data_IF_719052101549
#
_entry.id   IF_719052101549
#
_cell.length_a   1.000
_cell.length_b   1.000
_cell.length_c   1.000
_cell.angle_alpha   90.00
_cell.angle_beta   90.00
_cell.angle_gamma   90.00
#
_symmetry.space_group_name_H-M   'P 1'
#
loop_
_entity.id
_entity.type
_entity.pdbx_description
1 polymer ?
#
# COMPACT_ATOMS: atom_id res chain seq x y z
N UNK A 1 -31.90 -43.48 -18.59
CA UNK A 1 -32.20 -41.86 -18.95
C UNK A 1 -32.48 -40.99 -17.85
N UNK A 2 -31.72 -40.33 -17.06
CA UNK A 2 -31.39 -39.65 -15.80
C UNK A 2 -30.25 -40.04 -15.10
N UNK A 3 -29.10 -38.97 -15.80
CA UNK A 3 -28.10 -38.77 -14.83
C UNK A 3 -27.06 -38.07 -15.24
N UNK A 4 -27.08 -36.82 -15.41
CA UNK A 4 -26.10 -36.07 -16.12
C UNK A 4 -26.51 -33.88 -16.70
N UNK A 5 -27.27 -33.99 -15.23
CA UNK A 5 -27.37 -32.34 -14.51
C UNK A 5 -26.78 -31.78 -13.24
N UNK A 6 -26.42 -32.77 -12.44
CA UNK A 6 -25.99 -32.26 -11.03
C UNK A 6 -24.47 -31.92 -10.96
N UNK A 7 -23.33 -31.56 -12.03
CA UNK A 7 -22.23 -31.41 -11.95
C UNK A 7 -21.71 -29.80 -12.29
N UNK A 8 -22.73 -29.20 -13.08
CA UNK A 8 -22.86 -28.11 -13.31
C UNK A 8 -23.12 -27.17 -11.69
N UNK A 9 -23.37 -27.64 -10.97
CA UNK A 9 -24.49 -26.60 -9.94
C UNK A 9 -23.34 -26.40 -8.58
N UNK A 10 -22.48 -26.96 -8.69
CA UNK A 10 -21.43 -27.07 -7.20
C UNK A 10 -20.28 -25.43 -8.19
N UNK A 11 -20.01 -25.65 -8.70
CA UNK A 11 -18.97 -24.61 -9.48
C UNK A 11 -19.80 -23.36 -9.41
N UNK A 12 -20.44 -23.19 -9.35
CA UNK A 12 -20.77 -21.84 -9.35
C UNK A 12 -21.55 -21.27 -7.96
N UNK A 13 -21.92 -21.69 -7.07
CA UNK A 13 -22.18 -21.77 -5.40
C UNK A 13 -20.48 -21.32 -4.60
N UNK A 14 -19.47 -21.99 -4.91
CA UNK A 14 -18.23 -21.98 -4.79
C UNK A 14 -17.91 -20.06 -5.19
N UNK A 15 -18.21 -19.85 -6.13
CA UNK A 15 -17.75 -18.60 -6.77
C UNK A 15 -18.90 -17.26 -6.02
N UNK A 16 -19.76 -17.92 -5.53
CA UNK A 16 -20.38 -16.85 -4.77
C UNK A 16 -20.19 -16.69 -3.15
N UNK A 17 -19.60 -17.73 -3.04
CA UNK A 17 -19.42 -17.60 -1.42
C UNK A 17 -18.03 -17.04 -1.06
N UNK A 18 -17.23 -16.73 -2.24
CA UNK A 18 -15.87 -16.12 -1.82
C UNK A 18 -15.88 -15.00 -2.34
N UNK A 19 -17.27 -14.56 -2.68
CA UNK A 19 -17.81 -12.87 -3.20
C UNK A 19 -17.71 -12.18 -1.77
N UNK A 20 -18.29 -12.64 -0.44
CA UNK A 20 -18.56 -11.95 0.83
C UNK A 20 -17.72 -12.28 1.47
N UNK A 21 -16.41 -12.49 1.77
CA UNK A 21 -15.17 -12.58 2.60
C UNK A 21 -13.98 -11.35 2.27
N UNK A 22 -13.68 -10.96 0.87
CA UNK A 22 -12.60 -10.14 0.60
C UNK A 22 -12.87 -9.13 -0.12
N UNK A 23 -12.58 -7.90 0.36
CA UNK A 23 -12.52 -6.30 0.30
C UNK A 23 -12.59 -6.20 -1.29
N UNK A 24 -13.23 -4.76 -1.08
CA UNK A 24 -14.24 -3.97 -2.65
C UNK A 24 -12.69 -3.54 -3.15
N UNK A 25 -11.51 -3.62 -3.25
CA UNK A 25 -10.47 -3.42 -4.16
C UNK A 25 -9.86 -4.35 -5.13
N UNK A 26 -9.67 -5.23 -4.87
CA UNK A 26 -9.25 -6.45 -5.84
C UNK A 26 -10.10 -6.53 -7.22
N UNK A 27 -11.44 -6.06 -7.29
CA UNK A 27 -12.34 -6.47 -8.03
C UNK A 27 -12.41 -5.88 -9.16
N UNK A 28 -11.74 -3.85 -9.37
CA UNK A 28 -11.74 -3.14 -10.65
C UNK A 28 -10.40 -3.77 -11.36
N UNK A 29 -9.57 -4.16 -10.83
CA UNK A 29 -8.44 -4.30 -11.30
C UNK A 29 -8.66 -6.04 -12.50
N UNK A 30 -9.15 -6.89 -11.29
CA UNK A 30 -9.14 -8.66 -12.06
C UNK A 30 -10.44 -8.73 -13.26
N UNK A 31 -11.22 -7.33 -13.28
CA UNK A 31 -12.29 -7.80 -14.32
C UNK A 31 -11.99 -7.24 -15.54
N UNK A 32 -10.60 -6.32 -15.66
CA UNK A 32 -10.24 -5.58 -17.14
C UNK A 32 -9.33 -6.53 -17.62
N UNK A 33 -8.50 -7.42 -16.67
CA UNK A 33 -7.51 -8.14 -17.35
C UNK A 33 -8.12 -9.38 -17.31
N UNK A 34 -8.86 -10.45 -16.63
CA UNK A 34 -9.81 -11.38 -17.02
C UNK A 34 -10.24 -11.36 -18.43
N UNK A 35 -11.00 -10.74 -18.68
CA UNK A 35 -11.66 -10.07 -20.29
C UNK A 35 -10.44 -9.97 -21.17
N UNK A 36 -9.47 -9.95 -20.95
CA UNK A 36 -8.48 -10.07 -22.44
C UNK A 36 -7.95 -11.49 -22.61
N UNK A 37 -7.82 -11.58 -21.63
CA UNK A 37 -7.45 -13.27 -21.45
C UNK A 37 -7.77 -14.60 -22.12
N UNK A 38 -9.60 -14.03 -22.55
CA UNK A 38 -10.41 -15.40 -22.88
C UNK A 38 -10.24 -15.28 -24.87
N UNK A 39 -9.36 -14.13 -25.00
CA UNK A 39 -9.95 -14.36 -26.89
C UNK A 39 -8.74 -14.54 -27.21
N UNK A 40 -7.29 -14.44 -26.74
CA UNK A 40 -5.92 -15.32 -27.57
C UNK A 40 -6.13 -16.51 -27.87
N UNK A 41 -5.18 -17.33 -28.87
CA UNK A 41 -5.29 -18.85 -28.21
C UNK A 41 -4.30 -18.72 -27.16
N UNK A 42 -4.50 -19.63 -26.33
CA UNK A 42 -3.75 -20.48 -25.00
C UNK A 42 -2.46 -20.60 -25.94
N UNK A 43 -1.65 -19.33 -25.32
CA UNK A 43 -0.08 -19.54 -25.35
C UNK A 43 0.92 -20.41 -24.61
N UNK A 44 1.42 -21.32 -24.68
CA UNK A 44 2.27 -22.31 -23.76
C UNK A 44 2.46 -21.20 -22.82
N UNK A 45 2.62 -21.62 -21.39
CA UNK A 45 3.01 -20.37 -20.46
C UNK A 45 1.10 -19.62 -19.72
N UNK A 46 0.31 -19.41 -20.05
CA UNK A 46 -1.23 -18.86 -19.91
C UNK A 46 -0.97 -20.16 -18.57
N UNK A 47 -1.30 -21.17 -18.94
CA UNK A 47 -1.50 -22.11 -17.61
C UNK A 47 -0.79 -23.06 -16.59
N UNK A 48 0.52 -22.53 -16.79
CA UNK A 48 1.80 -22.03 -16.06
C UNK A 48 1.37 -20.94 -15.24
N UNK A 49 1.01 -19.87 -15.77
CA UNK A 49 0.81 -18.72 -15.13
C UNK A 49 -0.51 -19.17 -13.80
N UNK A 50 -1.03 -19.54 -14.66
CA UNK A 50 -2.48 -19.84 -13.83
C UNK A 50 -2.11 -20.21 -12.46
N UNK A 51 -1.51 -21.45 -12.97
CA UNK A 51 -1.13 -22.20 -11.47
C UNK A 51 0.14 -21.66 -10.87
N UNK A 52 0.80 -21.04 -11.08
CA UNK A 52 1.63 -19.99 -10.38
C UNK A 52 0.73 -19.26 -9.52
N UNK A 53 -0.29 -18.60 -9.63
CA UNK A 53 -1.21 -17.65 -9.29
C UNK A 53 -2.02 -18.78 -7.89
N UNK A 54 -1.98 -19.84 -8.64
CA UNK A 54 -3.07 -20.72 -7.35
C UNK A 54 -2.37 -21.17 -6.33
N UNK A 55 -0.90 -21.60 -6.82
CA UNK A 55 0.20 -21.80 -5.86
C UNK A 55 0.23 -20.40 -4.87
N UNK A 56 0.90 -19.75 -5.71
CA UNK A 56 0.43 -18.34 -4.56
C UNK A 56 -0.39 -17.97 -3.50
N UNK A 57 -1.45 -18.47 -3.67
CA UNK A 57 -2.79 -17.97 -3.29
C UNK A 57 -2.77 -19.29 -2.11
N UNK A 58 -2.42 -20.34 -2.29
CA UNK A 58 -2.16 -21.50 -1.37
C UNK A 58 -0.87 -21.27 -0.66
N UNK A 59 -0.01 -20.29 -0.44
CA UNK A 59 0.64 -19.31 0.30
C UNK A 59 1.77 -20.85 -0.05
N UNK A 60 1.79 -21.99 -1.12
CA UNK A 60 3.30 -22.25 -1.45
C UNK A 60 4.14 -21.68 -2.52
N UNK A 61 4.98 -20.69 -1.75
CA UNK A 61 5.92 -20.36 -2.92
C UNK A 61 6.65 -21.14 -3.38
N UNK A 62 7.31 -22.25 -3.14
CA UNK A 62 8.22 -22.46 -3.98
C UNK A 62 7.48 -23.48 -5.84
N UNK A 63 6.07 -24.25 -5.18
CA UNK A 63 5.59 -24.17 -6.34
C UNK A 63 5.02 -23.21 -6.90
N UNK A 64 4.59 -21.63 -6.72
CA UNK A 64 4.49 -20.81 -7.02
C UNK A 64 6.18 -20.28 -7.79
N UNK A 65 6.94 -20.47 -7.72
CA UNK A 65 8.42 -20.36 -8.22
C UNK A 65 8.49 -20.88 -9.45
N UNK A 66 8.14 -22.25 -9.42
CA UNK A 66 8.53 -23.11 -10.58
C UNK A 66 7.42 -22.77 -11.21
N UNK A 67 5.92 -22.61 -11.20
CA UNK A 67 5.36 -22.46 -12.42
C UNK A 67 5.71 -21.40 -13.42
N UNK A 68 5.48 -19.81 -12.26
CA UNK A 68 6.06 -18.62 -12.78
C UNK A 68 7.44 -18.64 -13.45
N UNK A 69 8.11 -19.89 -13.27
CA UNK A 69 9.92 -19.96 -13.91
C UNK A 69 9.38 -20.46 -15.48
N UNK A 70 8.40 -21.10 -15.53
CA UNK A 70 8.02 -22.24 -16.58
C UNK A 70 7.75 -21.05 -17.42
N UNK A 71 6.62 -20.62 -16.80
CA UNK A 71 5.51 -19.54 -17.47
C UNK A 71 6.34 -18.36 -18.14
N UNK A 72 7.48 -17.85 -17.77
CA UNK A 72 8.26 -16.99 -17.96
C UNK A 72 9.48 -17.82 -19.14
N UNK A 73 9.91 -18.94 -19.27
CA UNK A 73 10.37 -19.59 -20.24
C UNK A 73 9.76 -19.93 -21.51
N UNK A 74 8.41 -19.76 -21.56
CA UNK A 74 7.06 -19.75 -22.10
C UNK A 74 7.31 -18.35 -22.99
N UNK A 75 7.24 -17.58 -22.12
CA UNK A 75 6.76 -15.91 -22.53
C UNK A 75 8.08 -14.85 -22.35
N UNK A 76 9.12 -15.11 -22.41
CA UNK A 76 10.79 -14.47 -22.31
C UNK A 76 10.32 -13.36 -21.69
N UNK A 77 9.28 -12.24 -22.51
CA UNK A 77 8.67 -10.88 -22.38
C UNK A 77 7.65 -10.48 -21.76
N UNK A 78 7.30 -11.19 -20.98
CA UNK A 78 6.06 -11.19 -20.41
C UNK A 78 6.38 -10.68 -19.06
N UNK A 79 6.28 -9.25 -19.08
CA UNK A 79 6.55 -8.31 -17.82
C UNK A 79 5.79 -8.71 -16.70
N UNK A 80 4.44 -9.14 -16.61
CA UNK A 80 3.03 -9.33 -15.89
C UNK A 80 4.09 -10.87 -15.11
N UNK A 81 5.02 -11.97 -15.47
CA UNK A 81 5.36 -13.31 -14.70
C UNK A 81 6.63 -12.58 -14.21
N UNK A 82 7.45 -11.57 -15.16
CA UNK A 82 8.57 -11.53 -14.16
C UNK A 82 8.27 -10.38 -12.81
N UNK A 83 7.22 -10.28 -12.97
CA UNK A 83 7.09 -9.13 -11.80
C UNK A 83 6.16 -10.40 -10.53
N UNK A 84 5.52 -11.03 -10.71
CA UNK A 84 5.01 -12.00 -9.96
C UNK A 84 6.14 -13.74 -9.43
N UNK A 85 7.25 -13.38 -10.25
CA UNK A 85 8.17 -14.15 -10.11
C UNK A 85 9.09 -13.11 -8.85
N UNK A 86 9.26 -12.60 -9.67
CA UNK A 86 10.63 -11.30 -8.88
C UNK A 86 9.94 -11.07 -7.34
N UNK A 87 8.57 -11.08 -6.69
CA UNK A 87 7.88 -10.75 -5.78
C UNK A 87 7.99 -12.33 -4.89
N UNK A 88 7.84 -13.68 -5.74
CA UNK A 88 7.62 -14.88 -4.93
C UNK A 88 9.50 -15.15 -4.73
N UNK A 89 9.80 -14.62 -5.70
CA UNK A 89 11.80 -14.74 -5.14
C UNK A 89 12.02 -14.07 -3.87
N UNK A 90 11.51 -12.50 -4.00
CA UNK A 90 11.87 -11.79 -2.93
C UNK A 90 10.83 -12.27 -1.08
N UNK A 91 9.58 -13.17 -1.64
CA UNK A 91 9.20 -13.31 -0.27
C UNK A 91 10.08 -15.08 -0.02
N UNK A 92 10.94 -15.93 -0.84
CA UNK A 92 11.98 -17.06 -0.78
C UNK A 92 13.36 -16.43 0.04
N UNK A 93 13.30 -15.05 -0.03
CA UNK A 93 14.82 -14.55 0.52
C UNK A 93 15.84 -15.01 -0.52
N UNK A 94 15.06 -14.57 -1.63
CA UNK A 94 15.79 -14.68 -2.93
C UNK A 94 16.06 -13.18 -3.50
N UNK A 95 16.75 -11.78 -2.49
CA UNK A 95 16.41 -10.48 -3.14
C UNK A 95 16.88 -10.03 -4.38
N UNK A 96 18.17 -10.71 -4.66
CA UNK A 96 19.06 -10.35 -5.53
C UNK A 96 18.30 -10.41 -6.65
N UNK A 97 17.56 -11.75 -7.29
CA UNK A 97 17.11 -12.35 -8.54
C UNK A 97 16.09 -11.88 -8.09
N UNK A 98 15.25 -11.18 -7.42
CA UNK A 98 13.92 -10.32 -7.60
C UNK A 98 14.29 -8.98 -8.16
N UNK A 99 15.55 -8.25 -7.40
CA UNK A 99 15.99 -6.87 -8.42
C UNK A 99 16.33 -7.21 -9.78
N UNK A 100 17.21 -8.34 -9.91
CA UNK A 100 17.11 -8.63 -11.63
C UNK A 100 16.16 -8.13 -12.19
N UNK A 101 15.05 -9.13 -12.07
CA UNK A 101 13.73 -9.02 -12.98
C UNK A 101 12.77 -7.92 -12.58
N UNK A 102 13.21 -7.04 -11.41
CA UNK A 102 12.27 -5.83 -11.48
C UNK A 102 13.57 -4.86 -12.68
N UNK A 103 14.75 -4.88 -12.33
CA UNK A 103 15.26 -3.99 -13.56
C UNK A 103 15.25 -4.04 -14.84
N UNK A 104 14.78 -5.38 -15.22
CA UNK A 104 14.21 -6.03 -16.64
C UNK A 104 13.04 -5.02 -16.88
N UNK A 105 12.36 -4.92 -16.33
CA UNK A 105 11.00 -4.11 -16.43
C UNK A 105 11.30 -2.87 -16.36
N UNK A 106 11.77 -2.28 -15.56
CA UNK A 106 11.75 -0.91 -14.84
C UNK A 106 12.82 -0.25 -16.34
N UNK A 107 13.31 -0.92 -17.03
CA UNK A 107 13.66 -0.59 -18.12
C UNK A 107 13.06 -0.85 -19.51
N UNK A 108 11.48 -1.17 -18.98
CA UNK A 108 10.51 -0.88 -20.15
C UNK A 108 9.94 0.54 -20.51
N UNK A 109 9.29 1.09 -21.41
CA UNK A 109 8.96 2.45 -21.71
C UNK A 109 7.73 2.17 -20.67
N UNK A 110 6.83 3.15 -19.65
CA UNK A 110 5.59 3.20 -19.24
C UNK A 110 5.12 3.63 -19.94
N UNK A 111 3.86 2.45 -20.05
CA UNK A 111 2.28 2.78 -20.66
C UNK A 111 1.53 3.23 -20.14
N UNK A 112 0.57 4.51 -20.55
CA UNK A 112 -0.94 4.35 -19.90
C UNK A 112 -1.76 3.08 -19.74
N UNK A 113 -1.56 1.90 -20.46
CA UNK A 113 -2.77 1.26 -20.11
C UNK A 113 -3.36 1.23 -21.30
N UNK A 114 -3.02 1.90 -22.40
CA UNK A 114 -4.15 2.53 -23.73
C UNK A 114 -3.32 2.49 -25.15
N UNK A 115 -1.76 2.11 -25.20
CA UNK A 115 -0.85 2.47 -26.52
C UNK A 115 -1.16 0.57 -26.59
N UNK A 116 -1.00 0.35 -27.95
CA UNK A 116 -1.35 -1.07 -28.46
C UNK A 116 -0.67 -1.18 -29.57
N UNK A 117 -0.11 -2.29 -29.90
CA UNK A 117 0.19 -2.99 -31.35
C UNK A 117 -1.07 -3.44 -31.87
N UNK A 118 -1.72 -2.74 -33.43
CA UNK A 118 -2.98 -3.35 -33.70
C UNK A 118 -2.61 -4.67 -34.94
N UNK A 119 -2.48 -5.71 -34.63
CA UNK A 119 -2.20 -6.37 -35.96
C UNK A 119 -3.81 -7.19 -36.38
N UNK A 120 -3.62 -7.00 -37.53
CA UNK A 120 -4.71 -7.41 -38.84
C UNK A 120 -4.30 -8.60 -38.77
N UNK A 121 -5.62 -9.60 -39.06
CA UNK A 121 -5.33 -11.31 -39.27
C UNK A 121 -4.77 -10.86 -40.98
N UNK A 122 -3.78 -11.82 -40.93
CA UNK A 122 -2.67 -12.10 -42.53
C UNK A 122 -1.50 -11.03 -41.88
N UNK A 123 -1.46 -10.29 -41.55
CA UNK A 123 -0.49 -8.89 -41.12
C UNK A 123 0.54 -8.96 -40.58
N UNK A 124 1.79 -9.18 -40.82
CA UNK A 124 2.99 -9.81 -39.70
C UNK A 124 3.43 -7.85 -39.36
N UNK A 125 2.69 -6.77 -39.44
CA UNK A 125 3.53 -5.47 -39.61
C UNK A 125 2.01 -4.95 -38.66
N UNK A 126 2.48 -4.54 -37.24
CA UNK A 126 2.02 -3.51 -36.62
C UNK A 126 1.84 -2.38 -36.76
N UNK A 127 0.53 -1.91 -36.67
CA UNK A 127 0.14 -0.51 -36.48
C UNK A 127 -0.12 0.27 -34.69
N UNK A 128 0.77 0.83 -34.68
CA UNK A 128 0.74 1.62 -33.56
C UNK A 128 -0.99 2.54 -32.89
N UNK A 129 -1.43 2.15 -32.33
CA UNK A 129 -2.91 3.19 -32.07
C UNK A 129 -3.30 2.95 -30.40
N UNK A 130 -3.86 3.80 -29.84
CA UNK A 130 -4.63 3.93 -28.32
C UNK A 130 -5.73 3.27 -28.80
N UNK A 131 -5.81 2.49 -27.42
CA UNK A 131 -7.62 1.93 -27.23
C UNK A 131 -8.31 2.88 -26.50
N UNK A 132 -8.93 3.66 -27.26
CA UNK A 132 -9.75 4.65 -26.76
C UNK A 132 -10.90 3.83 -25.60
N UNK A 133 -11.54 2.82 -26.45
CA UNK A 133 -12.57 2.13 -25.41
C UNK A 133 -13.04 0.76 -26.12
N UNK A 134 -13.32 -0.03 -25.57
CA UNK A 134 -13.33 -1.25 -25.45
C UNK A 134 -15.19 -1.79 -25.53
N UNK A 135 -15.40 -1.64 -27.00
CA UNK A 135 -16.94 -1.36 -27.06
C UNK A 135 -17.74 -2.58 -27.11
N UNK A 136 -18.17 -3.38 -25.78
CA UNK A 136 -18.92 -4.49 -25.88
C UNK A 136 -20.46 -4.32 -26.06
N UNK A 137 -21.02 -4.57 -27.25
CA UNK A 137 -22.28 -4.28 -27.44
C UNK A 137 -23.47 -5.32 -26.86
N UNK A 138 -24.04 -4.54 -26.08
CA UNK A 138 -25.44 -4.58 -25.40
C UNK A 138 -25.69 -3.55 -25.12
N UNK A 139 -27.14 -2.80 -25.33
CA UNK A 139 -28.11 -2.49 -24.96
C UNK A 139 -29.02 -2.18 -25.68
N UNK A 140 -30.18 -3.06 -25.53
CA UNK A 140 -31.01 -3.23 -26.59
C UNK A 140 -31.70 -2.01 -25.56
N UNK A 141 -31.26 -0.64 -25.44
CA UNK A 141 -32.21 0.41 -25.25
C UNK A 141 -31.99 1.43 -26.55
N UNK A 142 -32.91 1.40 -27.21
CA UNK A 142 -32.88 1.92 -28.66
C UNK A 142 -32.64 3.19 -28.55
N UNK A 143 -31.97 3.78 -28.04
CA UNK A 143 -31.81 5.56 -27.90
C UNK A 143 -29.91 6.07 -28.25
N UNK A 144 -29.36 5.09 -28.12
CA UNK A 144 -27.88 5.63 -28.20
C UNK A 144 -27.83 5.40 -30.15
N UNK A 145 -27.39 6.40 -30.96
CA UNK A 145 -26.86 6.01 -32.31
C UNK A 145 -26.21 5.03 -32.73
N UNK A 146 -26.83 4.06 -33.02
CA UNK A 146 -26.67 2.48 -34.00
C UNK A 146 -25.80 2.77 -35.30
N UNK A 147 -25.67 4.00 -35.59
CA UNK A 147 -25.30 4.37 -37.41
C UNK A 147 -24.00 3.91 -37.23
N UNK A 148 -23.24 3.17 -35.96
CA UNK A 148 -21.82 2.86 -36.67
C UNK A 148 -21.52 1.51 -35.80
N UNK A 149 -22.52 0.38 -35.67
CA UNK A 149 -22.39 -0.89 -35.29
C UNK A 149 -22.43 -1.71 -36.52
N UNK A 150 -20.68 -2.74 -36.98
CA UNK A 150 -21.33 -3.84 -37.79
C UNK A 150 -22.12 -4.91 -37.18
N UNK A 151 -22.71 -5.97 -37.87
CA UNK A 151 -23.59 -6.84 -37.78
C UNK A 151 -22.79 -8.52 -38.35
N UNK A 152 -23.36 -9.40 -37.54
CA UNK A 152 -23.06 -10.74 -38.53
C UNK A 152 -23.92 -11.28 -38.98
N UNK A 153 -23.76 -11.47 -40.18
CA UNK A 153 -24.85 -12.16 -41.07
C UNK A 153 -26.00 -12.60 -40.33
N UNK A 154 -25.67 -13.13 -38.54
CA UNK A 154 -27.02 -13.53 -38.27
C UNK A 154 -27.94 -12.34 -37.63
N UNK A 155 -27.43 -11.34 -37.66
CA UNK A 155 -27.99 -9.80 -37.55
C UNK A 155 -27.32 -9.17 -35.85
N UNK A 156 -26.57 -10.63 -35.54
CA UNK A 156 -26.21 -10.16 -34.03
C UNK A 156 -24.64 -9.09 -34.11
N UNK A 157 -24.85 -8.35 -33.30
CA UNK A 157 -23.44 -7.40 -33.19
C UNK A 157 -22.57 -8.24 -32.75
N UNK A 158 -21.46 -7.60 -33.82
CA UNK A 158 -19.98 -7.50 -33.94
C UNK A 158 -19.57 -7.07 -32.37
N UNK A 159 -18.64 -7.02 -31.61
CA UNK A 159 -18.20 -6.57 -30.53
C UNK A 159 -16.98 -6.02 -31.76
N UNK A 160 -16.27 -4.55 -31.20
CA UNK A 160 -15.52 -3.66 -31.72
C UNK A 160 -14.47 -3.25 -30.78
N UNK A 161 -13.44 -2.44 -31.09
CA UNK A 161 -12.40 -1.59 -30.74
C UNK A 161 -12.93 -0.87 -31.00
N UNK A 162 -12.79 0.44 -30.23
CA UNK A 162 -12.38 1.75 -30.85
C UNK A 162 -10.74 2.39 -30.91
N UNK A 163 -10.38 2.31 -31.96
CA UNK A 163 -8.57 2.88 -31.63
C UNK A 163 -8.71 4.11 -32.29
N UNK A 164 -7.35 4.92 -31.56
CA UNK A 164 -7.22 6.00 -32.79
C UNK A 164 -5.81 5.62 -32.87
N UNK A 165 -5.60 5.42 -34.36
CA UNK A 165 -4.36 5.15 -34.95
C UNK A 165 -3.59 6.74 -34.85
N UNK A 166 -2.20 6.72 -34.62
CA UNK A 166 -1.29 7.95 -34.13
C UNK A 166 -1.00 8.37 -35.40
N UNK A 167 -0.40 7.28 -36.19
CA UNK A 167 0.12 8.08 -37.71
C UNK A 167 -0.50 8.45 -38.61
N UNK A 168 -1.94 8.10 -38.60
CA UNK A 168 -3.02 8.54 -39.43
C UNK A 168 -4.04 9.59 -38.63
N UNK A 169 -3.63 9.65 -37.40
CA UNK A 169 -4.59 11.07 -36.51
C UNK A 169 -6.08 10.45 -36.58
N UNK A 170 -6.47 9.59 -36.97
CA UNK A 170 -7.74 8.95 -37.27
C UNK A 170 -8.17 8.19 -36.23
N UNK A 171 -9.49 8.20 -35.89
CA UNK A 171 -10.19 7.05 -34.89
C UNK A 171 -10.76 6.29 -35.69
N UNK A 172 -11.03 4.71 -35.20
CA UNK A 172 -11.40 4.05 -35.99
C UNK A 172 -12.25 2.41 -35.41
N UNK A 173 -13.29 2.27 -35.59
CA UNK A 173 -13.89 0.93 -35.42
C UNK A 173 -13.77 -0.09 -35.72
N UNK A 174 -12.66 -0.78 -35.05
CA UNK A 174 -12.30 -2.30 -35.64
C UNK A 174 -13.01 -3.40 -34.56
N UNK A 175 -13.61 -4.67 -35.83
CA UNK A 175 -14.02 -5.89 -35.16
C UNK A 175 -12.70 -6.54 -34.93
N UNK A 176 -13.31 -6.56 -33.21
CA UNK A 176 -11.95 -7.87 -32.49
C UNK A 176 -12.02 -8.74 -32.68
N UNK A 177 -12.63 -9.53 -34.12
CA UNK A 177 -12.48 -10.87 -34.45
C UNK A 177 -11.36 -10.52 -35.67
N UNK A 178 -11.05 -9.19 -35.94
CA UNK A 178 -10.37 -8.77 -37.59
C UNK A 178 -8.87 -8.42 -36.97
N UNK A 179 -8.51 -8.82 -35.50
CA UNK A 179 -7.44 -7.84 -35.16
C UNK A 179 -7.26 -8.52 -34.19
N UNK A 180 -5.89 -8.48 -33.60
CA UNK A 180 -5.29 -9.21 -31.78
C UNK A 180 -4.19 -7.38 -31.70
N UNK A 181 -4.58 -7.23 -30.74
CA UNK A 181 -3.79 -6.13 -29.72
C UNK A 181 -3.30 -6.54 -29.10
N UNK A 182 -1.35 -5.84 -28.96
CA UNK A 182 -0.31 -6.49 -28.37
C UNK A 182 -0.37 -4.79 -27.45
N UNK A 183 -0.81 -4.72 -26.13
CA UNK A 183 0.40 -3.86 -25.09
C UNK A 183 1.28 -3.54 -25.53
N UNK A 184 1.87 -1.88 -25.66
CA UNK A 184 3.21 -1.43 -25.65
C UNK A 184 3.45 -0.83 -24.25
N UNK A 185 4.70 -1.27 -24.04
CA UNK A 185 5.11 -0.56 -22.56
C UNK A 185 4.64 -1.53 -21.53
N UNK A 186 5.15 -0.97 -20.25
CA UNK A 186 4.76 -1.48 -18.77
C UNK A 186 3.33 -0.53 -18.41
N UNK A 187 2.27 -1.18 -17.83
CA UNK A 187 1.25 -0.22 -17.23
C UNK A 187 1.68 0.55 -16.38
N UNK A 188 1.97 2.05 -16.38
CA UNK A 188 2.41 2.83 -15.34
C UNK A 188 2.19 2.37 -13.69
N UNK A 189 1.02 2.03 -13.47
CA UNK A 189 0.54 0.78 -11.99
C UNK A 189 1.94 -0.01 -11.66
N UNK A 190 1.76 -1.28 -12.98
CA UNK A 190 2.95 -2.25 -12.71
C UNK A 190 4.59 -1.98 -12.19
N UNK A 191 4.18 -0.79 -13.45
CA UNK A 191 6.14 0.04 -13.32
C UNK A 191 6.52 0.31 -12.24
N UNK A 192 5.26 1.15 -11.55
CA UNK A 192 5.01 1.86 -9.68
C UNK A 192 5.47 0.78 -9.03
N UNK A 193 4.74 -0.21 -8.86
CA UNK A 193 4.64 -1.57 -8.15
C UNK A 193 6.29 -2.15 -8.26
N UNK A 194 6.39 -2.42 -9.13
CA UNK A 194 7.81 -2.78 -9.44
C UNK A 194 9.11 -1.78 -9.26
N UNK A 195 9.25 -1.12 -9.03
CA UNK A 195 9.86 0.47 -8.65
C UNK A 195 10.03 0.15 -7.37
N UNK A 196 8.71 0.02 -6.41
CA UNK A 196 8.96 -0.11 -5.17
C UNK A 196 9.24 -1.14 -4.28
N UNK A 197 8.78 -2.21 -5.19
CA UNK A 197 9.52 -3.47 -4.65
C UNK A 197 10.85 -3.48 -4.89
N UNK A 198 11.42 -3.22 -5.91
CA UNK A 198 13.10 -3.18 -6.17
C UNK A 198 13.90 -2.00 -5.58
N UNK A 199 13.68 -1.08 -5.24
CA UNK A 199 14.10 -0.31 -4.00
C UNK A 199 14.12 -0.56 -2.67
N UNK A 200 13.05 -1.07 -2.68
CA UNK A 200 12.85 -2.15 -1.11
C UNK A 200 13.96 -3.28 -1.00
N UNK A 201 13.96 -3.85 -1.90
CA UNK A 201 15.08 -5.48 -1.70
C UNK A 201 16.51 -4.58 -2.18
N UNK A 202 16.85 -3.31 -2.68
CA UNK A 202 18.01 -3.11 -3.22
C UNK A 202 18.55 -2.23 -1.19
N UNK A 203 17.67 -1.43 -0.12
CA UNK A 203 17.86 -1.31 0.79
C UNK A 203 18.07 -2.74 1.53
N UNK A 204 17.17 -3.36 1.70
CA UNK A 204 17.66 -4.67 2.40
C UNK A 204 19.01 -5.38 2.57
N UNK A 205 19.43 -5.72 0.88
CA UNK A 205 20.77 -5.82 0.45
C UNK A 205 21.87 -4.87 0.72
N UNK A 206 21.76 -3.31 0.72
CA UNK A 206 22.33 -2.55 1.19
C UNK A 206 22.67 -2.85 2.85
N UNK A 207 21.50 -3.17 3.59
CA UNK A 207 21.60 -3.09 5.05
C UNK A 207 21.48 -4.84 5.52
N UNK A 208 22.10 -5.53 4.99
CA UNK A 208 22.42 -6.73 5.24
C UNK A 208 23.32 -7.27 6.51
N UNK A 209 21.73 -7.50 7.73
CA UNK A 209 23.28 -7.33 9.07
C UNK A 209 23.93 -8.26 9.43
N UNK A 210 25.30 -8.05 10.00
CA UNK A 210 26.11 -9.07 9.98
C UNK A 210 25.37 -9.25 11.66
N UNK A 211 24.32 -10.22 11.54
CA UNK A 211 24.25 -11.43 12.82
C UNK A 211 22.93 -10.77 13.41
N UNK A 212 22.00 -11.48 14.10
CA UNK A 212 21.30 -11.64 14.83
C UNK A 212 20.23 -10.06 15.10
N UNK A 213 19.03 -10.47 14.93
CA UNK A 213 17.69 -9.93 15.70
C UNK A 213 18.20 -8.13 15.21
N UNK A 214 17.20 -7.63 14.09
CA UNK A 214 17.15 -6.19 14.24
C UNK A 214 16.49 -5.51 15.19
N UNK A 215 17.58 -5.37 16.04
CA UNK A 215 17.09 -4.42 17.63
C UNK A 215 16.53 -3.40 17.00
N UNK A 216 14.82 -2.79 17.16
CA UNK A 216 15.03 -1.05 17.16
C UNK A 216 15.24 -0.67 17.98
N UNK A 217 16.59 0.75 18.19
CA UNK A 217 17.31 0.50 19.09
C UNK A 217 16.55 1.76 19.68
N UNK A 218 16.60 2.20 21.23
CA UNK A 218 16.14 2.79 22.31
C UNK A 218 16.71 4.30 22.18
N UNK A 219 16.51 5.32 22.16
CA UNK A 219 16.89 6.34 22.46
C UNK A 219 16.61 6.84 23.54
N UNK A 220 17.62 7.43 24.10
CA UNK A 220 17.53 7.61 25.64
C UNK A 220 16.85 9.26 25.47
N UNK A 221 15.72 9.70 25.90
CA UNK A 221 14.93 11.17 26.06
C UNK A 221 15.23 11.80 27.53
N UNK A 222 15.55 13.02 27.41
CA UNK A 222 16.55 13.63 28.55
C UNK A 222 14.86 14.12 29.45
N UNK A 223 14.88 14.14 30.39
CA UNK A 223 13.94 14.53 31.21
C UNK A 223 13.30 16.24 30.93
N UNK A 224 12.42 17.03 31.09
CA UNK A 224 12.19 18.43 30.69
C UNK A 224 10.91 18.30 30.68
N UNK A 225 10.94 20.22 31.01
CA UNK A 225 9.44 20.63 30.74
C UNK A 225 9.27 21.32 29.35
N UNK A 226 8.18 21.09 28.68
CA UNK A 226 7.29 21.78 27.49
C UNK A 226 5.54 22.35 27.28
N UNK A 227 5.23 23.37 26.92
CA UNK A 227 4.30 23.14 26.29
C UNK A 227 3.25 22.48 25.30
N UNK A 228 2.63 21.58 26.65
CA UNK A 228 1.42 20.72 25.66
C UNK A 228 0.21 21.01 25.14
N UNK A 229 0.01 20.97 23.76
CA UNK A 229 -1.43 20.99 23.40
C UNK A 229 -0.94 22.43 22.25
N UNK A 230 -1.82 22.86 22.09
CA UNK A 230 -2.25 23.93 20.85
C UNK A 230 -3.34 24.91 20.98
N UNK A 231 -3.25 26.03 20.75
CA UNK A 231 -4.12 27.25 20.82
C UNK A 231 -5.00 27.20 19.59
N UNK A 232 -4.21 26.57 18.47
CA UNK A 232 -4.67 26.85 16.86
C UNK A 232 -4.64 25.44 16.32
N UNK A 233 -5.22 24.54 16.86
CA UNK A 233 -5.45 22.69 16.94
C UNK A 233 -7.33 22.98 17.24
N UNK A 234 -7.67 21.60 17.28
CA UNK A 234 -8.69 20.87 17.42
C UNK A 234 -9.17 21.66 19.11
N UNK A 235 -10.43 21.53 19.44
CA UNK A 235 -10.55 21.57 21.32
C UNK A 235 -9.92 20.44 22.27
N UNK A 236 -9.99 19.53 21.92
CA UNK A 236 -9.55 18.51 22.30
C UNK A 236 -7.34 18.76 22.64
N UNK A 237 -7.11 19.55 21.83
CA UNK A 237 -5.79 20.05 21.87
C UNK A 237 -5.27 21.24 22.86
N UNK A 238 -6.57 21.67 23.71
CA UNK A 238 -6.64 22.61 24.64
C UNK A 238 -7.04 22.97 26.16
N UNK A 239 -7.04 23.12 26.94
CA UNK A 239 -5.81 24.25 27.11
C UNK A 239 -4.03 23.96 26.91
N UNK A 240 -3.57 24.70 26.39
CA UNK A 240 -2.08 24.73 26.51
C UNK A 240 -1.66 24.85 27.55
N UNK A 241 -0.71 23.86 28.28
CA UNK A 241 -0.50 23.92 29.69
C UNK A 241 1.20 22.93 29.86
N UNK A 242 1.61 23.69 31.21
CA UNK A 242 2.64 22.90 31.16
C UNK A 242 2.90 21.46 31.68
N UNK A 243 3.69 20.64 31.00
CA UNK A 243 4.16 19.06 31.18
C UNK A 243 5.27 19.35 31.55
N UNK A 244 5.97 18.09 32.79
CA UNK A 244 7.03 18.34 32.63
C UNK A 244 7.67 16.62 32.61
N UNK A 245 8.24 16.10 31.97
CA UNK A 245 8.89 14.02 31.11
C UNK A 245 9.98 13.97 32.30
N UNK A 246 9.96 12.86 33.05
CA UNK A 246 10.98 12.07 33.73
C UNK A 246 11.32 11.73 32.39
N UNK A 247 13.11 11.61 32.54
CA UNK A 247 13.96 10.72 31.58
C UNK A 247 13.22 9.31 31.54
N UNK A 248 13.20 9.16 30.09
CA UNK A 248 12.78 7.85 29.48
C UNK A 248 13.53 7.80 28.12
N UNK A 249 13.26 6.16 27.59
CA UNK A 249 13.78 5.67 26.29
C UNK A 249 12.85 5.25 25.62
N UNK A 250 12.89 5.39 23.86
CA UNK A 250 12.03 5.59 23.40
C UNK A 250 12.49 4.86 21.85
N UNK A 251 12.00 4.01 21.37
CA UNK A 251 12.08 3.65 20.12
C UNK A 251 12.56 4.11 19.17
N UNK A 252 13.53 4.51 18.14
CA UNK A 252 14.27 5.17 17.58
C UNK A 252 13.11 5.22 16.33
N UNK A 253 12.76 3.78 15.70
CA UNK A 253 11.74 3.82 14.50
C UNK A 253 10.20 3.31 15.29
N UNK A 254 9.80 3.61 14.52
CA UNK A 254 8.18 2.44 14.18
C UNK A 254 8.37 0.86 14.50
N UNK A 255 8.01 -0.01 15.14
CA UNK A 255 8.20 -1.10 14.90
C UNK A 255 7.73 -1.48 13.42
N UNK A 256 8.61 -2.65 13.20
CA UNK A 256 9.03 -3.06 11.92
C UNK A 256 7.92 -4.37 12.36
N UNK A 257 7.54 -4.93 10.52
CA UNK A 257 6.98 -6.28 10.58
C UNK A 257 7.73 -7.63 11.09
N UNK A 258 9.40 -7.48 10.22
CA UNK A 258 9.76 -8.22 11.07
C UNK A 258 10.13 -8.58 12.55
N UNK A 259 10.32 -8.11 13.02
CA UNK A 259 10.24 -7.84 14.95
C UNK A 259 8.83 -8.26 15.52
N UNK A 260 7.60 -7.45 14.53
CA UNK A 260 6.81 -7.84 15.00
C UNK A 260 6.27 -9.21 15.18
N UNK A 261 6.78 -9.79 14.20
CA UNK A 261 6.12 -11.37 13.58
C UNK A 261 7.10 -12.35 14.17
N UNK A 262 8.16 -11.84 14.50
CA UNK A 262 9.31 -12.56 15.53
C UNK A 262 8.24 -12.78 16.93
N UNK A 263 8.00 -11.66 17.31
CA UNK A 263 7.61 -11.69 18.87
C UNK A 263 6.32 -12.05 18.77
N UNK A 264 5.59 -11.75 17.82
CA UNK A 264 4.00 -12.15 18.09
C UNK A 264 3.64 -13.35 17.25
N UNK A 265 4.38 -13.87 16.52
CA UNK A 265 3.99 -15.30 15.34
C UNK A 265 3.15 -14.75 14.21
N UNK A 266 2.41 -13.29 13.87
CA UNK A 266 2.03 -13.52 12.87
C UNK A 266 2.55 -11.88 12.88
N UNK A 267 1.78 -11.39 11.21
CA UNK A 267 2.09 -10.12 10.95
C UNK A 267 0.56 -10.19 10.24
N UNK A 268 -0.47 -8.51 10.72
CA UNK A 268 -1.60 -7.97 10.44
C UNK A 268 -1.27 -7.27 9.53
N UNK A 269 0.32 -6.61 8.94
CA UNK A 269 0.12 -5.66 8.08
C UNK A 269 -0.47 -6.01 7.01
N UNK A 270 -1.36 -4.86 6.45
CA UNK A 270 -1.64 -4.79 4.84
C UNK A 270 -0.61 -4.65 3.89
N UNK A 271 0.01 -3.81 3.80
CA UNK A 271 1.46 -3.69 3.09
C UNK A 271 2.79 -4.40 3.74
N UNK A 272 3.13 -5.73 3.07
CA UNK A 272 4.06 -6.67 4.06
C UNK A 272 4.96 -6.87 3.04
N UNK A 273 5.99 -5.63 4.39
CA UNK A 273 7.70 -6.20 3.84
C UNK A 273 8.27 -6.24 5.40
N UNK A 274 9.22 -6.60 5.27
CA UNK A 274 10.03 -7.17 6.19
C UNK A 274 10.37 -5.59 7.09
N UNK A 275 10.87 -4.82 6.41
CA UNK A 275 11.33 -3.74 7.03
C UNK A 275 10.49 -2.57 6.97
N UNK A 276 9.58 -2.33 6.14
CA UNK A 276 8.11 -1.39 6.57
C UNK A 276 7.81 -1.61 8.40
N UNK A 277 6.82 -0.74 8.70
CA UNK A 277 6.18 -0.16 9.67
C UNK A 277 5.02 -1.58 10.03
N UNK A 278 4.95 -1.89 11.47
CA UNK A 278 3.56 -2.94 11.11
C UNK A 278 2.54 -2.39 11.63
N UNK A 279 1.32 -1.83 10.54
CA UNK A 279 0.41 -1.30 10.19
C UNK A 279 -1.01 -2.10 10.60
N UNK A 280 -1.94 -1.78 10.69
CA UNK A 280 -2.91 -2.57 10.80
C UNK A 280 -3.21 -3.07 12.12
N UNK A 281 -2.69 -2.65 13.34
CA UNK A 281 -2.52 -3.54 14.79
C UNK A 281 -4.14 -2.88 15.63
N UNK A 282 -3.92 -3.36 15.98
CA UNK A 282 -5.01 -3.11 17.69
C UNK A 282 -3.94 -2.64 18.94
N UNK A 283 -4.93 -1.53 19.57
CA UNK A 283 -3.59 -1.31 20.69
C UNK A 283 -3.56 -2.58 21.55
N UNK A 284 -4.60 -3.21 21.56
CA UNK A 284 -3.92 -4.65 22.58
C UNK A 284 -2.27 -5.27 22.04
N UNK A 285 -2.64 -5.90 20.98
CA UNK A 285 -1.46 -6.16 20.21
C UNK A 285 -0.11 -5.20 20.41
N UNK A 286 -0.20 -3.74 20.03
CA UNK A 286 0.79 -2.67 19.87
C UNK A 286 1.04 -2.84 21.64
N UNK A 287 0.20 -3.13 22.89
CA UNK A 287 0.77 -2.86 23.97
C UNK A 287 1.13 -4.37 24.43
N UNK A 288 0.82 -5.40 24.17
CA UNK A 288 1.53 -6.82 24.37
C UNK A 288 2.80 -6.94 23.68
N UNK A 289 2.78 -6.37 22.70
CA UNK A 289 4.47 -6.77 22.07
C UNK A 289 5.10 -5.64 22.85
N UNK A 290 4.76 -4.45 23.01
CA UNK A 290 5.75 -3.88 23.83
C UNK A 290 6.17 -4.21 24.89
N UNK A 291 5.05 -5.02 26.23
CA UNK A 291 5.59 -5.56 27.25
C UNK A 291 6.09 -6.82 27.34
N UNK A 292 6.16 -7.71 26.03
CA UNK A 292 7.18 -9.11 25.97
C UNK A 292 7.98 -8.57 25.58
N UNK A 293 8.67 -7.24 24.41
CA UNK A 293 9.99 -6.65 24.98
C UNK A 293 10.59 -6.05 25.68
N UNK A 294 9.85 -6.34 27.32
CA UNK A 294 10.49 -5.51 28.40
C UNK A 294 9.98 -4.25 28.28
N UNK A 295 9.16 -3.75 27.51
CA UNK A 295 9.04 -1.88 27.25
C UNK A 295 7.25 -2.08 27.54
N UNK A 296 6.79 -1.32 26.98
CA UNK A 296 5.56 -0.29 27.31
C UNK A 296 5.37 0.57 25.77
N UNK A 297 3.95 0.82 25.86
CA UNK A 297 3.35 1.70 25.13
C UNK A 297 3.95 3.66 25.59
N UNK A 298 4.53 4.56 24.79
CA UNK A 298 4.82 5.89 25.48
C UNK A 298 3.13 6.24 26.09
N UNK A 299 3.09 7.29 26.99
CA UNK A 299 2.15 8.27 27.06
C UNK A 299 2.21 9.17 26.19
N UNK A 300 0.71 9.83 26.11
CA UNK A 300 0.57 10.99 25.11
C UNK A 300 1.44 11.94 25.62
N UNK A 301 1.64 12.48 26.72
CA UNK A 301 2.93 13.58 26.99
C UNK A 301 3.67 13.03 26.60
N UNK A 302 4.72 12.04 27.07
CA UNK A 302 5.77 11.39 26.50
C UNK A 302 6.30 11.68 24.65
N UNK A 303 5.57 11.08 24.33
CA UNK A 303 5.21 10.68 22.93
C UNK A 303 5.25 12.45 22.27
N UNK A 304 4.21 13.75 22.53
CA UNK A 304 4.37 14.67 22.35
C UNK A 304 5.78 15.57 22.59
N UNK A 305 6.15 15.32 24.08
CA UNK A 305 7.50 15.89 24.32
C UNK A 305 8.89 15.33 23.27
N UNK A 306 8.48 14.10 23.00
CA UNK A 306 9.62 13.26 22.32
C UNK A 306 9.39 13.99 20.80
N UNK A 307 8.50 13.90 20.12
CA UNK A 307 8.40 14.98 18.86
C UNK A 307 8.47 16.20 18.86
N UNK A 308 8.16 17.06 19.50
CA UNK A 308 8.71 18.67 19.38
C UNK A 308 10.29 18.44 19.59
N UNK A 309 10.96 17.92 20.92
CA UNK A 309 12.03 17.47 20.62
C UNK A 309 13.02 19.23 21.16
N UNK A 310 12.26 19.91 21.90
CA UNK A 310 12.48 21.23 22.27
C UNK A 310 11.74 22.52 21.07
N UNK A 311 11.44 22.07 20.28
CA UNK A 311 10.45 22.50 19.29
C UNK A 311 9.00 23.16 19.71
N UNK A 312 8.90 24.71 19.29
CA UNK A 312 7.80 25.11 19.58
C UNK A 312 6.77 25.56 18.15
N UNK A 313 6.90 25.50 17.11
CA UNK A 313 6.67 25.26 15.85
C UNK A 313 5.32 24.26 15.70
N UNK A 314 4.83 24.41 14.62
CA UNK A 314 3.41 23.93 14.64
C UNK A 314 3.90 21.93 14.09
N UNK A 315 5.14 22.03 13.44
CA UNK A 315 5.81 20.70 13.19
C UNK A 315 7.31 20.78 13.75
N UNK A 316 7.64 19.64 14.27
CA UNK A 316 9.35 19.66 14.58
C UNK A 316 9.90 20.20 13.87
N UNK A 317 10.16 20.77 12.72
CA UNK A 317 10.72 20.66 11.43
C UNK A 317 10.48 21.93 11.20
N UNK A 318 9.50 23.24 11.84
CA UNK A 318 8.86 24.56 11.52
C UNK A 318 7.65 24.64 11.08
N UNK A 319 6.86 25.26 10.27
CA UNK A 319 5.97 25.59 9.98
C UNK A 319 5.24 25.36 8.49
N UNK A 320 6.45 24.61 7.76
CA UNK A 320 6.06 24.65 6.33
C UNK A 320 6.42 23.22 6.21
N UNK A 321 5.30 22.60 5.18
CA UNK A 321 5.87 21.28 5.03
C UNK A 321 5.92 21.36 3.41
N UNK A 322 6.86 20.76 2.95
CA UNK A 322 7.73 20.35 1.66
C UNK A 322 7.38 19.31 0.99
N UNK A 323 7.11 17.74 1.69
CA UNK A 323 7.51 16.44 1.48
C UNK A 323 8.56 15.78 1.27
N UNK A 324 9.47 16.73 2.47
CA UNK A 324 10.88 15.92 2.52
C UNK A 324 10.91 15.42 4.49
N UNK A 325 9.99 16.01 4.75
CA UNK A 325 10.39 15.75 6.20
C UNK A 325 9.22 14.48 6.75
N UNK A 326 8.10 14.05 6.10
CA UNK A 326 7.35 12.75 6.63
C UNK A 326 6.62 12.59 5.45
N UNK A 327 6.22 11.17 5.21
CA UNK A 327 5.03 10.82 4.71
C UNK A 327 3.63 10.79 5.17
N UNK A 328 3.28 11.46 3.66
CA UNK A 328 1.48 11.78 4.24
C UNK A 328 0.96 11.73 2.75
N UNK A 329 -0.44 11.78 3.10
CA UNK A 329 -1.23 12.02 1.62
C UNK A 329 -0.82 12.83 0.59
N UNK A 330 0.16 12.64 -0.40
CA UNK A 330 0.90 13.64 -1.04
C UNK A 330 0.57 13.62 -2.85
N UNK A 331 0.86 14.16 -3.83
CA UNK A 331 0.72 13.68 -5.25
C UNK A 331 0.47 12.49 -5.60
N UNK A 332 0.93 11.11 -4.53
CA UNK A 332 1.63 9.87 -4.77
C UNK A 332 0.12 8.96 -4.12
N UNK A 333 -0.29 9.48 -3.32
CA UNK A 333 -1.65 9.13 -2.51
C UNK A 333 -3.29 9.00 -3.68
N UNK A 334 -4.09 8.30 -3.26
CA UNK A 334 -4.91 8.69 -4.25
C UNK A 334 -6.63 8.98 -3.69
N UNK A 335 -6.23 9.39 -2.41
CA UNK A 335 -7.48 9.70 -1.80
C UNK A 335 -7.57 10.99 -1.97
N UNK A 336 -8.87 12.11 -0.98
CA UNK A 336 -9.49 13.00 -1.60
C UNK A 336 -9.14 13.39 -0.79
N UNK A 337 -7.68 13.90 -0.02
CA UNK A 337 -7.54 14.19 1.52
C UNK A 337 -5.40 14.72 0.80
N UNK A 338 -5.38 14.35 -0.52
CA UNK A 338 -3.90 14.53 -1.25
C UNK A 338 -3.39 15.87 -0.71
N UNK A 339 -2.46 16.30 -1.11
CA UNK A 339 -1.75 17.79 -1.09
C UNK A 339 -0.78 17.17 -2.50
N UNK A 340 -1.69 17.22 -3.51
CA UNK A 340 -1.08 17.70 -5.15
C UNK A 340 0.01 17.98 -5.58
N UNK A 341 0.60 19.39 -5.06
CA UNK A 341 1.53 20.29 -4.81
C UNK A 341 3.37 19.42 -4.53
N UNK A 342 2.93 18.06 -3.63
CA UNK A 342 3.75 17.75 -2.92
C UNK A 342 4.42 16.53 -3.15
N UNK A 343 5.31 16.32 -3.30
CA UNK A 343 6.29 14.69 -3.43
C UNK A 343 6.86 14.19 -2.54
N UNK A 344 6.51 13.48 -1.35
CA UNK A 344 7.49 12.60 -0.71
C UNK A 344 8.26 11.28 -1.06
N UNK A 345 7.53 11.15 -2.23
CA UNK A 345 8.09 9.99 -2.87
C UNK A 345 7.50 8.43 -2.56
N UNK A 346 5.77 8.25 -1.93
CA UNK A 346 5.43 7.17 -1.72
C UNK A 346 3.79 6.93 -1.39
N UNK A 347 3.51 5.99 -2.26
CA UNK A 347 2.20 6.35 -2.16
C UNK A 347 1.36 5.28 -0.62
N UNK A 348 1.45 5.04 -0.26
CA UNK A 348 1.71 4.22 1.44
C UNK A 348 2.78 4.62 2.28
N UNK A 349 2.82 3.24 3.09
CA UNK A 349 3.91 3.21 3.96
C UNK A 349 5.19 3.35 3.19
N UNK A 350 6.29 4.05 3.95
CA UNK A 350 7.62 4.24 3.65
C UNK A 350 8.22 3.05 4.57
N UNK A 351 9.33 2.77 4.28
CA UNK A 351 10.45 1.78 5.25
C UNK A 351 10.83 2.81 6.29
N UNK A 352 11.16 2.24 7.48
CA UNK A 352 11.26 3.05 8.91
C UNK A 352 12.70 4.14 8.78
N UNK A 353 12.53 5.24 8.97
CA UNK A 353 13.82 6.30 8.88
C UNK A 353 14.20 6.99 7.62
N UNK A 354 13.21 6.36 6.52
CA UNK A 354 13.30 7.21 5.43
C UNK A 354 13.41 8.76 5.19
N UNK A 355 12.47 9.53 6.46
CA UNK A 355 12.52 11.16 6.81
C UNK A 355 13.54 11.09 7.59
N UNK A 356 14.03 13.02 7.39
CA UNK A 356 14.95 13.11 8.76
C UNK A 356 14.16 13.22 10.49
N UNK A 357 14.99 12.57 11.30
CA UNK A 357 15.27 12.21 12.29
C UNK A 357 14.95 13.67 13.45
N UNK A 358 14.07 14.04 14.45
CA UNK A 358 14.22 15.19 14.99
C UNK A 358 15.41 15.62 15.75
N UNK A 359 15.09 16.45 16.62
CA UNK A 359 16.68 16.91 17.40
C UNK A 359 16.74 16.01 18.55
N UNK A 360 15.87 14.48 18.88
CA UNK A 360 16.39 14.11 19.88
C UNK A 360 16.42 12.23 19.17
N UNK A 361 17.02 12.38 17.27
CA UNK A 361 17.41 11.51 17.02
C UNK A 361 15.97 10.61 16.78
N UNK A 362 14.38 10.87 17.08
CA UNK A 362 13.55 10.11 16.72
C UNK A 362 12.92 9.85 14.90
N UNK A 363 13.04 9.04 13.93
CA UNK A 363 12.36 9.27 12.73
C UNK A 363 10.94 8.96 12.30
N UNK A 364 10.55 9.25 11.69
CA UNK A 364 8.91 9.05 11.27
C UNK A 364 7.90 9.49 12.18
N UNK A 365 8.53 10.56 13.35
CA UNK A 365 7.24 10.91 14.27
C UNK A 365 6.39 11.94 13.73
N UNK A 366 6.20 12.09 12.25
CA UNK A 366 5.49 12.53 11.58
C UNK A 366 5.14 12.30 10.13
N UNK A 367 3.43 11.44 10.15
CA UNK A 367 3.58 10.94 8.96
C UNK A 367 4.07 9.19 8.98
N UNK A 368 4.38 8.54 7.68
CA UNK A 368 4.12 7.22 8.05
C UNK A 368 3.08 6.23 8.56
N UNK A 369 3.21 5.76 9.90
CA UNK A 369 1.70 5.62 10.74
C UNK A 369 1.59 6.37 11.77
N UNK A 370 0.54 6.37 12.37
CA UNK A 370 -0.26 7.45 13.25
C UNK A 370 0.36 6.20 13.98
N UNK A 371 0.30 6.81 15.47
CA UNK A 371 0.91 5.32 16.74
C UNK A 371 -0.12 5.87 17.79
N UNK A 372 -0.16 4.36 18.15
CA UNK A 372 -0.53 4.27 19.55
C UNK A 372 0.23 4.61 20.96
N UNK A 373 -0.55 5.48 21.27
CA UNK A 373 -0.13 5.48 23.00
C UNK A 373 -0.92 4.93 23.95
N UNK A 374 -0.26 5.14 25.49
CA UNK A 374 -1.18 4.53 26.39
C UNK A 374 -1.76 5.08 26.90
N UNK A 375 -2.73 6.28 26.63
CA UNK A 375 -3.38 6.87 26.86
C UNK A 375 -4.97 6.48 26.63
N UNK A 376 -5.73 6.77 27.27
CA UNK A 376 -7.19 7.06 26.45
C UNK A 376 -8.38 9.16 26.31
N UNK A 377 -8.16 8.52 25.69
CA UNK A 377 -9.08 10.02 25.02
C UNK A 377 -9.70 11.14 25.99
N UNK A 378 -9.87 11.67 26.25
CA UNK A 378 -11.27 13.02 27.21
C UNK A 378 -10.59 14.30 26.82
N UNK A 379 -11.47 14.64 25.76
CA UNK A 379 -11.45 15.97 24.92
C UNK A 379 -10.94 16.67 26.47
N UNK A 380 -10.97 17.33 27.33
CA UNK A 380 -10.91 18.20 27.78
C UNK A 380 -10.22 17.46 29.65
N UNK A 381 -9.27 16.65 29.21
CA UNK A 381 -8.07 16.64 30.23
C UNK A 381 -7.50 17.04 30.34
N UNK A 382 -7.08 17.61 29.29
CA UNK A 382 -5.41 18.90 29.62
C UNK A 382 -5.85 20.15 29.86
N UNK A 383 -7.34 20.09 31.00
CA UNK A 383 -7.78 20.88 31.66
C UNK A 383 -7.31 20.80 33.67
N UNK A 384 -7.47 19.36 33.28
CA UNK A 384 -7.04 19.23 34.92
C UNK A 384 -5.99 17.62 34.90
N UNK A 385 -4.68 18.13 33.80
CA UNK A 385 -3.67 17.28 33.46
C UNK A 385 -2.85 17.55 34.87
N UNK A 386 -2.21 16.42 35.45
CA UNK A 386 -1.07 16.85 36.19
C UNK A 386 0.19 17.17 35.72
N UNK A 387 0.88 18.87 36.03
CA UNK A 387 1.82 19.13 35.58
C UNK A 387 3.23 17.90 35.59
N UNK A 388 3.33 16.92 36.23
CA UNK A 388 4.60 15.79 35.84
C UNK A 388 4.12 14.84 35.44
N UNK A 389 4.35 14.09 35.06
CA UNK A 389 4.54 12.94 34.53
C UNK A 389 2.89 12.14 33.92
N UNK A 390 1.66 12.99 33.10
CA UNK A 390 0.48 12.52 33.29
C UNK A 390 0.81 11.51 32.26
N UNK A 391 -0.37 10.68 32.93
CA UNK A 391 -0.51 9.16 31.96
C UNK A 391 -1.61 8.91 31.80
N UNK A 392 -2.66 10.36 31.28
CA UNK A 392 -4.01 10.00 30.89
C UNK A 392 -5.10 10.16 32.08
N UNK A 393 -6.46 10.37 31.36
CA UNK A 393 -7.61 10.37 32.46
C UNK A 393 -7.68 8.86 32.38
N UNK A 394 -8.69 8.12 33.57
CA UNK A 394 -9.46 7.39 33.58
C UNK A 394 -10.22 6.82 32.38
N UNK A 395 -10.16 5.24 32.08
CA UNK A 395 -10.58 4.62 30.91
C UNK A 395 -12.05 4.99 30.01
N UNK A 396 -11.69 5.43 28.91
CA UNK A 396 -12.58 6.20 28.08
C UNK A 396 -13.52 5.08 26.82
N UNK A 397 -13.51 5.52 25.98
CA UNK A 397 -14.22 4.39 24.60
C UNK A 397 -13.15 4.19 24.04
N UNK A 398 -12.05 5.85 24.02
CA UNK A 398 -10.64 5.50 22.53
C UNK A 398 -9.73 5.64 23.39
N UNK A 399 -8.52 5.09 22.47
CA UNK A 399 -7.14 5.49 22.54
C UNK A 399 -6.67 6.54 22.04
N UNK A 400 -5.60 7.60 22.61
CA UNK A 400 -5.18 8.10 21.51
C UNK A 400 -4.11 8.10 20.73
N UNK A 401 -4.45 8.28 19.76
CA UNK A 401 -3.27 8.15 18.65
C UNK A 401 -2.66 9.60 17.91
N UNK A 402 -1.47 9.21 17.81
CA UNK A 402 -0.28 10.39 17.20
C UNK A 402 0.01 10.36 15.65
N UNK A 403 0.64 11.65 15.73
CA UNK A 403 1.68 11.46 14.52
C UNK A 403 1.14 12.01 12.93
N UNK A 404 -0.09 11.60 13.11
CA UNK A 404 -0.75 11.43 11.73
C UNK A 404 0.13 10.20 10.71
N UNK A 405 -0.61 10.03 8.95
CA UNK A 405 -0.25 9.00 8.69
C UNK A 405 -0.01 9.12 7.22
N UNK A 406 0.39 8.21 6.26
CA UNK A 406 0.45 8.62 4.64
C UNK A 406 -0.64 8.64 4.00
N UNK A 407 -1.69 8.00 4.66
CA UNK A 407 -3.38 8.62 4.33
C UNK A 407 -3.70 9.68 4.77
N UNK A 408 -3.36 10.67 5.55
CA UNK A 408 -2.98 11.74 6.28
C UNK A 408 -2.95 13.07 5.26
N UNK A 409 -4.09 13.85 5.75
CA UNK A 409 -3.47 15.20 5.12
C UNK A 409 -2.16 15.62 6.29
N UNK A 410 -1.27 16.81 4.97
CA UNK A 410 -0.46 17.12 6.46
C UNK A 410 -0.85 18.10 7.37
N UNK A 411 -1.67 18.50 7.52
CA UNK A 411 -2.42 18.88 9.23
C UNK A 411 -2.25 18.09 9.99
N UNK A 412 -2.73 16.83 9.78
CA UNK A 412 -2.40 15.76 10.96
C UNK A 412 -1.18 14.89 11.84
N UNK A 413 -0.02 15.79 11.04
CA UNK A 413 1.51 16.12 10.79
C UNK A 413 1.57 16.77 12.28
N UNK A 414 0.87 17.48 12.45
CA UNK A 414 1.50 18.88 13.84
C UNK A 414 1.50 18.02 14.86
N UNK A 415 2.43 18.55 15.54
CA UNK A 415 3.01 18.18 16.98
C UNK A 415 1.84 17.49 17.73
N UNK A 416 1.01 18.45 17.92
CA UNK A 416 0.04 18.64 19.19
C UNK A 416 -1.25 17.90 18.63
N UNK A 417 -1.34 17.50 17.25
CA UNK A 417 -2.40 16.79 16.54
C UNK A 417 -2.99 15.94 17.69
N UNK A 418 -4.16 15.55 17.74
CA UNK A 418 -4.39 14.32 18.39
C UNK A 418 -5.62 13.59 17.66
N UNK A 419 -6.02 12.32 17.56
CA UNK A 419 -6.38 11.68 17.18
C UNK A 419 -7.07 10.27 18.41
N UNK A 420 -8.24 9.68 18.08
CA UNK A 420 -8.20 8.40 18.56
C UNK A 420 -9.25 7.40 18.23
N UNK A 421 -8.70 6.19 18.57
CA UNK A 421 -9.86 4.96 17.71
C UNK A 421 -10.20 4.33 19.16
N UNK A 422 -11.48 3.35 18.83
CA UNK A 422 -11.47 2.54 19.54
C UNK A 422 -10.18 1.55 19.84
N UNK A 423 -10.21 0.62 21.00
CA UNK A 423 -8.76 0.12 21.08
C UNK A 423 -8.45 -1.68 20.29
N UNK A 424 -9.73 -1.90 19.55
CA UNK A 424 -9.96 -2.59 18.32
C UNK A 424 -9.94 -2.32 17.41
N UNK A 425 -9.77 -1.11 16.74
CA UNK A 425 -9.69 -0.45 15.59
C UNK A 425 -8.73 -0.96 14.80
N UNK A 426 -8.75 -1.40 13.92
CA UNK A 426 -7.19 -1.91 12.79
C UNK A 426 -7.36 -0.63 11.06
N UNK A 427 -6.44 0.00 10.85
CA UNK A 427 -6.33 0.87 9.87
C UNK A 427 -4.77 0.23 9.24
N UNK A 428 -4.53 0.81 7.76
CA UNK A 428 -2.99 0.39 7.24
C UNK A 428 -2.21 1.68 7.70
N UNK A 429 -2.97 2.71 8.12
CA UNK A 429 -1.94 3.93 8.35
C UNK A 429 -1.96 4.03 9.91
N UNK A 430 -1.94 2.99 10.63
CA UNK A 430 -2.09 3.05 12.59
C UNK A 430 -0.90 1.83 13.13
N UNK A 431 0.39 2.10 13.27
CA UNK A 431 1.46 1.79 14.05
C UNK A 431 1.40 1.45 15.10
N UNK A 432 3.14 1.81 15.73
CA UNK A 432 2.90 1.98 17.22
C UNK A 432 4.81 2.00 17.46
N UNK A 433 5.04 2.70 18.08
CA UNK A 433 6.56 2.70 18.73
C UNK A 433 6.53 2.53 20.11
N UNK A 434 7.20 1.78 20.74
CA UNK A 434 7.61 1.17 22.28
C UNK A 434 8.63 2.12 23.05
N UNK A 435 8.39 2.38 24.40
CA UNK A 435 8.77 3.51 25.20
C UNK A 435 9.47 2.67 26.11
N UNK A 436 10.14 2.64 27.65
CA UNK A 436 10.84 2.43 28.38
C UNK A 436 10.97 3.74 29.59
N UNK A 437 10.97 3.11 30.72
CA UNK A 437 11.89 4.23 31.79
C UNK A 437 13.33 3.92 31.43
N UNK A 438 14.06 5.03 32.17
CA UNK A 438 15.31 5.06 32.31
C UNK A 438 15.86 3.76 32.48
#
# INVERSE_FOLDING_TARGET
MNNHLNEWSWSMRSFLIYRRTHNRYCIALSAVVCLALFSAPVGAGVEEFARGDQALGAKDLKKAEVYYTEALSAEPENHRVKYYLARVKAELGKPSEAIALADQILKLPVSNGRDVMVFFKGESAGLAAELVDQTVLASQDGKNNMRNYLYSKSNEPIPQYRLFFKKEGKMKLVPQSAVSLKYTGVLRLLHEETRTLRDRLAIGLMRAPTGAGSTNPMVAIPGGCFMMGSDQGAHAERPVHEVCISSFKMNKYEVVQANFKAAMGSNPAQYVEGELPVDSITWYEAETYCKKSGNRLPTEAEWEYAVRSGSTTQFYWGNTVRGKEGNFCDKNCDLNVRVASVDDGFAVTAPVGKFPANAFGLHDMAGNLAEWTADWLDENYYRTSPRKDPTGPHPTRAKVVRGGAWNTSAGFLRSANRAAYEAEFRNPGLGFRCASDS
#
